data_IF_910031896680
#
_entry.id   IF_910031896680
#
_cell.length_a   1.000
_cell.length_b   1.000
_cell.length_c   1.000
_cell.angle_alpha   90.00
_cell.angle_beta   90.00
_cell.angle_gamma   90.00
#
_symmetry.space_group_name_H-M   'P 1'
#
loop_
_entity.id
_entity.type
_entity.pdbx_description
1 polymer ?
#
# COMPACT_ATOMS: atom_id res chain seq x y z
N UNK A 1 5.76 15.66 -5.46
CA UNK A 1 5.86 14.21 -5.41
C UNK A 1 4.24 14.46 -4.76
N UNK A 2 4.02 14.36 -3.37
CA UNK A 2 2.86 14.57 -2.46
C UNK A 2 1.78 14.73 -3.32
N UNK A 3 1.93 15.80 -3.79
CA UNK A 3 0.41 16.14 -4.10
C UNK A 3 -0.35 15.70 -5.08
N UNK A 4 1.01 15.13 -6.21
CA UNK A 4 0.07 14.31 -7.29
C UNK A 4 -0.17 12.99 -6.89
N UNK A 5 0.80 11.98 -5.66
CA UNK A 5 0.10 10.80 -5.30
C UNK A 5 -1.21 11.13 -4.38
N UNK A 6 -1.49 12.34 -3.75
CA UNK A 6 -2.55 12.38 -2.86
C UNK A 6 -3.79 12.89 -3.86
N UNK A 7 -3.79 13.46 -5.31
CA UNK A 7 -5.14 14.04 -6.60
C UNK A 7 -4.92 12.31 -7.11
N UNK A 8 -3.87 11.44 -6.87
CA UNK A 8 -4.28 10.05 -7.81
C UNK A 8 -4.78 8.66 -7.07
N UNK A 9 -4.86 9.05 -5.35
CA UNK A 9 -5.66 8.39 -4.26
C UNK A 9 -7.25 8.27 -4.90
N UNK A 10 -7.94 7.20 -4.47
CA UNK A 10 -9.20 7.31 -4.09
C UNK A 10 -9.16 8.10 -2.72
N UNK A 11 -10.78 8.36 -2.71
CA UNK A 11 -10.71 9.41 -1.27
C UNK A 11 -11.23 8.54 -0.22
N UNK A 12 -11.12 7.12 -0.73
CA UNK A 12 -11.40 6.01 0.72
C UNK A 12 -9.92 5.87 1.51
N UNK A 13 -9.02 6.15 0.31
CA UNK A 13 -7.66 5.71 1.13
C UNK A 13 -7.54 6.88 2.41
N UNK A 14 -7.38 6.57 3.66
CA UNK A 14 -6.91 7.11 4.63
C UNK A 14 -5.64 6.67 5.11
N UNK A 15 -5.36 5.90 4.85
CA UNK A 15 -3.82 5.01 5.33
C UNK A 15 -2.60 6.09 4.32
N UNK A 16 -1.58 6.28 5.05
CA UNK A 16 -0.45 7.43 4.29
C UNK A 16 -0.66 8.15 4.37
N UNK A 17 -2.06 9.15 4.51
CA UNK A 17 -2.27 10.31 3.61
C UNK A 17 -2.24 11.33 4.70
N UNK A 18 -1.72 12.53 3.84
CA UNK A 18 -2.00 13.69 5.53
C UNK A 18 -3.19 14.34 5.76
N UNK A 19 -3.61 14.42 7.10
CA UNK A 19 -4.70 14.77 7.27
C UNK A 19 -6.04 14.14 6.64
N UNK A 20 -6.01 12.85 6.82
CA UNK A 20 -6.59 12.23 7.14
C UNK A 20 -6.90 10.75 8.08
N UNK A 21 -8.19 10.12 8.32
CA UNK A 21 -8.12 9.40 9.69
C UNK A 21 -8.86 8.49 9.31
N UNK A 22 -9.46 7.10 9.64
CA UNK A 22 -10.25 6.28 10.13
C UNK A 22 -10.92 6.70 10.57
N UNK A 23 -11.03 7.45 11.20
CA UNK A 23 -12.74 8.10 12.19
C UNK A 23 -13.49 8.34 11.30
N UNK A 24 -13.96 8.94 10.40
CA UNK A 24 -15.06 8.82 9.05
C UNK A 24 -15.40 7.68 8.74
N UNK A 25 -14.20 7.07 8.30
CA UNK A 25 -14.68 5.52 7.90
C UNK A 25 -15.50 4.87 8.56
N UNK A 26 -15.18 5.05 10.24
CA UNK A 26 -15.64 4.05 11.57
C UNK A 26 -17.11 4.71 11.63
N UNK A 27 -17.19 6.22 11.55
CA UNK A 27 -18.27 6.64 11.61
C UNK A 27 -19.19 6.49 10.74
N UNK A 28 -19.16 6.57 8.96
CA UNK A 28 -19.92 6.17 7.78
C UNK A 28 -20.57 4.33 8.22
N UNK A 29 -19.93 3.54 8.87
CA UNK A 29 -19.57 2.23 9.06
C UNK A 29 -20.36 2.07 9.96
N UNK A 30 -20.57 2.99 11.31
CA UNK A 30 -21.80 2.92 12.58
C UNK A 30 -23.11 3.46 11.98
N UNK A 31 -22.49 4.59 11.14
CA UNK A 31 -24.49 4.80 10.70
C UNK A 31 -25.40 4.14 9.93
N UNK A 32 -24.31 3.27 9.32
CA UNK A 32 -24.80 2.30 8.44
C UNK A 32 -25.09 0.82 9.32
N UNK A 33 -24.52 0.65 9.70
CA UNK A 33 -25.26 -0.49 11.18
C UNK A 33 -26.03 -0.32 11.87
N UNK A 34 -26.44 1.53 12.26
CA UNK A 34 -27.72 1.89 13.17
C UNK A 34 -28.87 1.89 12.19
N UNK A 35 -28.50 2.20 10.66
CA UNK A 35 -29.86 2.87 10.37
C UNK A 35 -30.20 0.77 9.24
N UNK A 36 -29.65 -0.04 9.08
CA UNK A 36 -29.68 -1.18 8.56
C UNK A 36 -30.55 -2.09 9.85
N UNK A 37 -30.07 -1.47 11.29
CA UNK A 37 -30.85 -2.68 12.44
C UNK A 37 -32.39 -1.54 12.69
N UNK A 38 -31.99 0.21 12.63
CA UNK A 38 -33.50 0.93 12.84
C UNK A 38 -34.90 0.23 11.74
N UNK A 39 -34.46 -0.16 10.28
CA UNK A 39 -35.31 -0.38 9.34
C UNK A 39 -35.22 -2.16 9.43
N UNK A 40 -35.01 -3.07 10.18
CA UNK A 40 -34.85 -4.07 10.04
C UNK A 40 -34.20 -4.78 9.10
N UNK A 41 -33.21 -4.02 7.95
CA UNK A 41 -32.87 -4.67 6.85
C UNK A 41 -31.15 -5.54 7.15
N UNK A 42 -31.58 -6.70 5.99
CA UNK A 42 -29.77 -7.24 6.53
C UNK A 42 -29.14 -6.61 5.83
N UNK A 43 -27.97 -6.78 6.91
CA UNK A 43 -26.80 -6.28 6.20
C UNK A 43 -25.65 -7.10 6.47
N UNK A 44 -24.86 -7.41 5.64
CA UNK A 44 -23.64 -8.16 5.00
C UNK A 44 -22.43 -7.05 5.44
N UNK A 45 -20.85 -7.15 6.22
CA UNK A 45 -19.97 -6.74 6.13
C UNK A 45 -18.94 -7.43 5.84
N UNK A 46 -18.25 -7.25 4.67
CA UNK A 46 -16.41 -7.96 4.25
C UNK A 46 -15.87 -7.19 5.10
N UNK A 47 -14.97 -7.63 5.71
CA UNK A 47 -13.68 -7.25 5.96
C UNK A 47 -12.45 -7.91 5.47
N UNK A 48 -11.64 -7.27 4.45
CA UNK A 48 -10.52 -7.99 3.79
C UNK A 48 -9.05 -7.07 4.17
N UNK A 49 -8.09 -8.19 4.55
CA UNK A 49 -6.90 -7.99 4.93
C UNK A 49 -5.58 -8.53 3.98
N UNK A 50 -4.60 -8.10 3.82
CA UNK A 50 -3.81 -8.21 3.06
C UNK A 50 -2.63 -8.94 3.61
N UNK A 51 -2.11 -10.81 3.51
CA UNK A 51 -1.12 -11.06 4.29
C UNK A 51 -0.38 -10.43 3.87
N UNK A 52 0.65 -9.70 4.45
CA UNK A 52 2.25 -9.34 4.50
C UNK A 52 1.80 -8.48 3.43
N UNK A 53 1.25 -7.27 3.21
CA UNK A 53 0.67 -6.05 2.28
C UNK A 53 1.91 -5.80 1.41
N UNK A 54 2.99 -5.72 2.18
CA UNK A 54 4.34 -4.92 1.22
C UNK A 54 5.58 -6.45 0.82
N UNK A 55 5.67 -7.53 1.22
CA UNK A 55 6.56 -8.56 1.14
C UNK A 55 6.09 -9.23 -1.05
N UNK A 56 4.73 -9.10 -1.40
CA UNK A 56 4.64 -9.56 -2.60
C UNK A 56 4.64 -8.35 -3.87
N UNK A 57 4.70 -7.21 -3.04
CA UNK A 57 4.53 -6.24 -4.13
C UNK A 57 5.68 -6.19 -5.24
N UNK A 58 5.08 -6.32 -6.57
CA UNK A 58 6.15 -6.68 -7.35
C UNK A 58 6.87 -5.07 -7.88
N UNK A 59 8.40 -4.90 -8.08
CA UNK A 59 9.35 -3.31 -8.18
C UNK A 59 8.89 -3.15 -9.31
N UNK A 60 8.36 -4.18 -10.63
CA UNK A 60 8.17 -3.31 -11.65
C UNK A 60 6.61 -3.09 -11.92
N UNK A 61 5.83 -2.99 -11.03
CA UNK A 61 4.35 -2.82 -10.91
C UNK A 61 4.32 -1.26 -10.30
N UNK A 62 5.57 -1.15 -8.94
CA UNK A 62 5.70 0.38 -8.46
C UNK A 62 6.02 1.30 -9.68
N UNK A 63 7.07 0.86 -10.57
CA UNK A 63 7.77 1.59 -11.49
C UNK A 63 6.60 1.77 -12.51
N UNK A 64 5.78 1.14 -13.06
CA UNK A 64 5.07 1.28 -13.57
C UNK A 64 3.79 2.03 -13.61
N UNK A 65 3.50 2.13 -12.09
CA UNK A 65 2.42 3.05 -11.68
C UNK A 65 2.87 4.50 -11.30
N UNK A 66 4.64 4.68 -11.30
CA UNK A 66 4.55 6.02 -10.57
C UNK A 66 4.91 6.76 -11.80
N UNK A 67 5.10 5.81 -12.96
CA UNK A 67 5.01 6.64 -14.67
C UNK A 67 3.66 6.79 -14.83
N UNK A 68 2.79 5.70 -14.71
CA UNK A 68 1.25 5.85 -14.95
C UNK A 68 0.45 7.45 -14.44
N UNK A 69 1.18 7.76 -13.32
CA UNK A 69 0.42 9.00 -12.89
C UNK A 69 1.14 10.52 -12.84
N UNK A 70 2.18 10.16 -13.63
CA UNK A 70 3.14 11.30 -14.14
C UNK A 70 4.31 11.88 -13.08
N UNK A 71 4.83 11.35 -12.25
CA UNK A 71 5.46 11.63 -11.31
C UNK A 71 6.61 11.79 -12.16
N UNK A 72 8.02 12.40 -11.91
CA UNK A 72 8.95 13.12 -12.53
C UNK A 72 10.07 12.06 -13.03
N UNK A 73 10.57 11.87 -14.18
CA UNK A 73 11.33 10.76 -14.66
C UNK A 73 12.62 10.28 -13.73
N UNK A 74 13.19 11.43 -13.36
CA UNK A 74 13.95 11.37 -12.01
C UNK A 74 14.56 10.76 -10.91
N UNK A 75 12.96 10.92 -10.24
CA UNK A 75 12.41 10.35 -9.08
C UNK A 75 12.28 8.67 -9.27
N UNK A 76 10.97 8.52 -10.18
CA UNK A 76 10.79 7.24 -11.00
C UNK A 76 12.29 6.38 -10.91
N UNK A 77 13.25 6.86 -12.01
CA UNK A 77 14.16 6.24 -12.18
C UNK A 77 15.33 5.96 -10.45
N UNK A 78 14.99 7.13 -9.93
CA UNK A 78 15.99 6.82 -8.51
C UNK A 78 15.20 5.85 -7.90
N UNK A 79 14.03 5.32 -8.11
CA UNK A 79 13.16 4.16 -7.00
C UNK A 79 13.46 3.06 -7.77
N UNK A 80 13.30 3.04 -9.19
CA UNK A 80 13.85 1.95 -9.98
C UNK A 80 15.18 1.29 -10.44
N UNK A 81 16.31 2.41 -9.60
CA UNK A 81 17.88 2.18 -9.00
C UNK A 81 17.69 1.97 -7.61
N UNK A 82 16.77 1.91 -6.94
CA UNK A 82 16.97 1.23 -5.25
C UNK A 82 16.23 -0.31 -5.30
N UNK A 83 15.75 -0.88 -5.99
CA UNK A 83 15.38 -1.87 -6.24
C UNK A 83 16.11 -2.57 -7.88
N UNK A 84 17.11 -2.29 -8.66
CA UNK A 84 17.39 -2.96 -9.41
C UNK A 84 18.55 -3.75 -8.60
N UNK A 85 19.14 -4.23 -8.84
CA UNK A 85 20.03 -5.63 -8.39
C UNK A 85 20.50 -5.58 -6.93
N UNK A 86 19.29 -5.20 -5.96
CA UNK A 86 19.43 -5.06 -4.80
C UNK A 86 19.32 -6.97 -4.42
N UNK A 87 20.35 -7.09 -3.61
CA UNK A 87 20.39 -8.08 -2.69
C UNK A 87 20.81 -8.20 -1.65
N UNK A 88 20.14 -9.33 -0.93
CA UNK A 88 19.81 -9.25 0.56
C UNK A 88 20.71 -10.87 0.73
N UNK A 89 21.33 -10.85 2.51
CA UNK A 89 21.89 -12.24 3.08
C UNK A 89 20.88 -12.37 4.37
N UNK A 90 20.94 -13.64 4.09
CA UNK A 90 20.61 -13.73 5.81
C UNK A 90 20.92 -14.36 6.95
N UNK A 91 20.91 -13.64 8.22
CA UNK A 91 21.85 -13.30 9.19
C UNK A 91 21.60 -14.29 10.27
N UNK A 92 22.11 -15.71 10.75
CA UNK A 92 21.59 -16.33 11.86
C UNK A 92 22.52 -16.44 13.00
N UNK A 93 22.53 -16.15 14.08
CA UNK A 93 23.95 -16.63 15.17
C UNK A 93 25.40 -15.70 14.48
N UNK A 94 26.20 -16.86 14.12
CA UNK A 94 27.38 -16.46 13.44
C UNK A 94 27.53 -16.77 12.12
N UNK A 95 26.17 -17.22 11.70
CA UNK A 95 26.37 -17.89 10.17
C UNK A 95 25.71 -16.43 9.03
N UNK A 96 26.35 -16.69 7.77
CA UNK A 96 25.63 -15.75 6.64
C UNK A 96 25.52 -16.33 5.56
N UNK A 97 24.55 -16.23 5.21
CA UNK A 97 24.14 -16.73 4.10
C UNK A 97 24.55 -16.42 2.74
N UNK A 98 24.91 -16.96 1.56
CA UNK A 98 25.16 -16.52 -0.01
C UNK A 98 23.90 -15.28 -0.23
N UNK A 99 24.25 -14.21 -1.18
CA UNK A 99 23.89 -13.23 -1.33
C UNK A 99 22.57 -13.51 -2.49
N UNK A 100 21.25 -13.73 -2.47
CA UNK A 100 20.26 -13.63 -3.27
C UNK A 100 19.67 -12.29 -3.87
N UNK A 101 19.20 -12.06 -5.16
CA UNK A 101 18.47 -10.62 -4.95
C UNK A 101 16.88 -10.58 -4.83
N UNK A 102 16.31 -9.64 -3.89
CA UNK A 102 15.11 -9.29 -4.14
C UNK A 102 14.36 -8.92 -5.15
N UNK A 103 13.33 -9.68 -4.81
CA UNK A 103 12.85 -9.90 -6.78
C UNK A 103 11.30 -9.32 -6.41
N UNK A 104 10.76 -9.10 -4.82
CA UNK A 104 9.79 -8.45 -4.74
C UNK A 104 9.49 -7.67 -3.19
N UNK A 105 8.88 -7.31 -2.55
CA UNK A 105 8.76 -6.47 -1.36
C UNK A 105 9.31 -4.56 -1.29
N UNK A 106 8.85 -4.16 -0.09
CA UNK A 106 9.34 -2.77 -0.18
C UNK A 106 9.68 -2.59 1.45
#
# INVERSE_FOLDING_TARGET
MERILDENQPREQAGFRKNFSTTDHLQALNQLIEKCNEYNLPLCLGFIDYEKAFDPVDHAAIVQTLRKININENCVTMIENIYKGATARIHIDKQISEAFEIQRGV
#
